data_IF_115983814503
#
_entry.id   IF_115983814503
#
_cell.length_a   1.000
_cell.length_b   1.000
_cell.length_c   1.000
_cell.angle_alpha   90.00
_cell.angle_beta   90.00
_cell.angle_gamma   90.00
#
_symmetry.space_group_name_H-M   'P 1'
#
loop_
_entity.id
_entity.type
_entity.pdbx_description
1 polymer ?
#
# COMPACT_ATOMS: atom_id res chain seq x y z
N UNK A 1 111.26 -46.05 -2.25
CA UNK A 1 112.28 -46.56 -1.93
C UNK A 1 111.41 -46.55 -0.16
N UNK A 2 111.12 -47.36 0.40
CA UNK A 2 110.16 -47.41 1.73
C UNK A 2 110.59 -48.96 2.56
N UNK A 3 111.27 -48.98 2.94
CA UNK A 3 111.82 -50.03 4.11
C UNK A 3 112.83 -49.27 5.04
N UNK A 4 113.62 -48.59 4.57
CA UNK A 4 113.95 -47.18 5.94
C UNK A 4 113.35 -46.28 6.82
N UNK A 5 112.08 -46.18 6.40
CA UNK A 5 111.14 -45.06 7.28
C UNK A 5 110.08 -45.05 8.07
N UNK A 6 110.04 -47.01 8.23
CA UNK A 6 109.31 -47.25 9.07
C UNK A 6 109.57 -47.56 10.31
N UNK A 7 111.16 -47.48 10.87
CA UNK A 7 111.76 -47.65 12.08
C UNK A 7 111.89 -46.39 12.47
N UNK A 8 111.97 -45.46 12.08
CA UNK A 8 111.91 -43.87 12.82
C UNK A 8 110.62 -43.60 13.10
N UNK A 9 109.01 -43.85 12.84
CA UNK A 9 108.01 -43.37 13.33
C UNK A 9 107.75 -44.42 14.36
N UNK A 10 108.53 -45.26 14.72
CA UNK A 10 107.99 -46.38 15.53
C UNK A 10 108.90 -46.06 16.90
N UNK A 11 109.74 -44.79 16.88
CA UNK A 11 110.76 -44.99 17.69
C UNK A 11 110.40 -43.29 18.95
N UNK A 12 109.16 -42.69 17.79
CA UNK A 12 109.21 -41.35 17.76
C UNK A 12 108.22 -41.72 19.22
N UNK A 13 106.77 -42.73 18.71
CA UNK A 13 105.70 -42.15 19.03
C UNK A 13 105.88 -43.19 20.14
N UNK A 14 106.75 -43.68 21.19
CA UNK A 14 106.95 -44.30 22.40
C UNK A 14 107.48 -43.17 23.68
N UNK A 15 108.06 -42.43 22.95
CA UNK A 15 108.25 -41.12 23.41
C UNK A 15 107.44 -40.11 24.82
N UNK A 16 106.28 -39.99 23.67
CA UNK A 16 105.34 -38.34 23.18
C UNK A 16 104.16 -39.29 24.69
N UNK A 17 104.04 -40.51 24.36
CA UNK A 17 102.92 -40.79 25.61
C UNK A 17 103.07 -41.18 26.88
N UNK A 18 104.34 -41.12 27.67
CA UNK A 18 104.07 -40.84 29.11
C UNK A 18 104.13 -39.39 29.31
N UNK A 19 104.83 -38.49 28.40
CA UNK A 19 104.74 -37.21 28.71
C UNK A 19 103.18 -36.29 28.68
N UNK A 20 102.49 -36.75 27.47
CA UNK A 20 100.97 -36.60 28.12
C UNK A 20 100.81 -37.00 28.81
N UNK A 21 100.59 -38.18 29.12
CA UNK A 21 100.20 -38.71 30.51
C UNK A 21 100.00 -37.64 31.41
N UNK A 22 101.49 -38.00 32.41
CA UNK A 22 101.79 -37.27 33.09
C UNK A 22 101.10 -35.31 33.09
N UNK A 23 101.13 -34.71 32.07
CA UNK A 23 100.25 -33.73 31.61
C UNK A 23 98.86 -33.38 32.09
N UNK A 24 98.29 -34.62 31.92
CA UNK A 24 96.98 -34.55 31.66
C UNK A 24 96.45 -35.08 33.30
N UNK A 25 97.56 -36.06 33.82
CA UNK A 25 97.50 -36.15 35.35
C UNK A 25 97.54 -34.80 36.16
N UNK A 26 98.06 -33.73 35.65
CA UNK A 26 98.12 -32.18 36.69
C UNK A 26 97.28 -31.56 36.33
N UNK A 27 96.49 -31.71 34.99
CA UNK A 27 95.81 -30.93 34.14
C UNK A 27 94.24 -31.17 34.66
N UNK A 28 93.89 -32.45 35.02
CA UNK A 28 92.84 -33.35 35.38
C UNK A 28 92.41 -32.49 36.72
N UNK A 29 92.77 -31.93 37.61
CA UNK A 29 91.76 -31.69 38.62
C UNK A 29 91.78 -29.69 38.45
N UNK A 30 92.56 -29.25 37.58
CA UNK A 30 91.74 -27.49 37.15
C UNK A 30 90.65 -28.01 36.28
N UNK A 31 91.06 -28.94 35.08
CA UNK A 31 90.17 -28.90 34.21
C UNK A 31 88.69 -29.62 34.73
N UNK A 32 88.56 -29.93 36.35
CA UNK A 32 87.39 -30.86 36.84
C UNK A 32 87.13 -29.25 37.20
N UNK A 33 87.54 -28.81 38.34
CA UNK A 33 87.22 -27.51 38.30
C UNK A 33 86.59 -26.19 37.65
N UNK A 34 87.35 -25.79 36.31
CA UNK A 34 87.00 -25.56 35.31
C UNK A 34 85.60 -26.32 34.74
N UNK A 35 85.52 -27.56 34.52
CA UNK A 35 84.36 -28.00 34.19
C UNK A 35 83.24 -27.71 35.01
N UNK A 36 83.15 -27.59 36.52
CA UNK A 36 82.12 -27.30 37.20
C UNK A 36 81.59 -26.07 37.17
N UNK A 37 82.56 -25.13 37.37
CA UNK A 37 81.94 -23.42 36.87
C UNK A 37 81.64 -23.30 35.87
N UNK A 38 82.10 -24.10 34.78
CA UNK A 38 80.97 -24.07 33.11
C UNK A 38 80.39 -24.82 33.58
N UNK A 39 79.54 -26.00 34.44
CA UNK A 39 78.81 -26.52 34.24
C UNK A 39 77.50 -25.80 35.55
N UNK A 40 78.18 -25.03 36.48
CA UNK A 40 77.14 -24.14 37.16
C UNK A 40 76.90 -22.91 36.46
N UNK A 41 78.07 -22.14 35.65
CA UNK A 41 77.59 -21.08 34.59
C UNK A 41 76.77 -20.93 33.86
N UNK A 42 76.82 -22.53 33.22
CA UNK A 42 75.89 -23.51 32.32
C UNK A 42 73.90 -23.71 32.49
N UNK A 43 74.40 -23.97 33.91
CA UNK A 43 72.80 -24.34 34.25
C UNK A 43 72.61 -22.71 35.17
N UNK A 44 73.27 -21.50 35.99
CA UNK A 44 72.69 -20.26 35.59
C UNK A 44 72.13 -19.61 34.35
N UNK A 45 72.51 -19.91 33.47
CA UNK A 45 72.60 -19.30 32.48
C UNK A 45 71.42 -20.11 31.79
N UNK A 46 71.23 -21.19 32.20
CA UNK A 46 69.92 -22.22 31.69
C UNK A 46 68.68 -21.51 32.63
N UNK A 47 68.67 -21.57 33.64
CA UNK A 47 67.98 -20.78 34.53
C UNK A 47 67.27 -19.49 34.46
N UNK A 48 68.45 -18.99 34.12
CA UNK A 48 67.83 -17.42 33.77
C UNK A 48 66.81 -17.50 32.29
N UNK A 49 67.62 -18.48 31.80
CA UNK A 49 66.89 -18.61 30.01
C UNK A 49 64.96 -19.38 30.62
N UNK A 50 65.29 -20.15 31.11
CA UNK A 50 63.97 -20.66 32.10
C UNK A 50 63.05 -19.49 32.40
N UNK A 51 63.71 -18.56 33.27
CA UNK A 51 62.35 -17.61 34.08
C UNK A 51 62.49 -16.58 33.36
N UNK A 52 62.98 -16.40 32.07
CA UNK A 52 62.65 -15.57 31.02
C UNK A 52 61.62 -16.09 30.08
N UNK A 53 61.61 -16.80 29.50
CA UNK A 53 61.07 -17.74 28.90
C UNK A 53 59.29 -18.20 29.68
N UNK A 54 59.54 -18.76 30.86
CA UNK A 54 58.50 -18.44 31.53
C UNK A 54 57.70 -17.00 32.04
N UNK A 55 58.24 -16.23 31.89
CA UNK A 55 57.98 -14.89 32.16
C UNK A 55 57.48 -14.31 31.14
N UNK A 56 58.12 -14.57 29.64
CA UNK A 56 57.21 -14.61 28.05
C UNK A 56 55.57 -14.93 28.27
N UNK A 57 55.96 -16.30 28.44
CA UNK A 57 55.27 -17.06 28.34
C UNK A 57 53.44 -17.04 29.15
N UNK A 58 54.03 -15.92 30.65
CA UNK A 58 52.75 -15.34 31.23
C UNK A 58 52.61 -14.10 31.13
N UNK A 59 53.50 -13.52 30.08
CA UNK A 59 52.79 -12.06 29.65
C UNK A 59 52.20 -12.34 28.43
N UNK A 60 52.59 -13.41 27.50
CA UNK A 60 51.73 -13.92 26.10
C UNK A 60 50.34 -14.33 26.57
N UNK A 61 50.38 -14.92 27.57
CA UNK A 61 49.03 -15.40 28.02
C UNK A 61 47.87 -14.72 28.52
N UNK A 62 48.69 -13.42 29.82
CA UNK A 62 48.09 -12.29 29.81
C UNK A 62 47.47 -11.62 28.64
N UNK A 63 48.34 -11.17 27.89
CA UNK A 63 48.13 -10.44 26.78
C UNK A 63 47.28 -11.19 25.56
N UNK A 64 47.00 -12.20 25.62
CA UNK A 64 46.19 -12.89 24.60
C UNK A 64 44.96 -13.31 25.13
N UNK A 65 44.96 -13.36 26.89
CA UNK A 65 43.20 -13.73 27.39
C UNK A 65 42.91 -12.49 27.34
N UNK A 66 43.52 -11.34 27.77
CA UNK A 66 43.03 -9.65 27.55
C UNK A 66 42.12 -9.77 26.04
N UNK A 67 43.13 -9.78 24.93
CA UNK A 67 42.78 -10.07 23.46
C UNK A 67 41.08 -10.28 23.41
N UNK A 68 41.43 -11.52 23.83
CA UNK A 68 40.45 -12.46 24.13
C UNK A 68 38.71 -11.86 24.85
N UNK A 69 39.12 -11.34 25.86
CA UNK A 69 38.04 -10.51 26.58
C UNK A 69 37.58 -9.40 25.71
N UNK A 70 38.70 -8.42 25.66
CA UNK A 70 38.31 -7.73 24.45
C UNK A 70 37.48 -7.51 23.25
N UNK A 71 37.59 -8.87 22.71
CA UNK A 71 37.43 -9.04 21.91
C UNK A 71 36.02 -9.68 21.58
N UNK A 72 35.00 -10.15 22.69
CA UNK A 72 34.28 -10.77 23.14
C UNK A 72 33.12 -9.65 23.55
N UNK A 73 34.15 -8.24 24.27
CA UNK A 73 33.14 -7.09 24.37
C UNK A 73 32.73 -6.74 23.86
N UNK A 74 33.85 -6.57 22.53
CA UNK A 74 33.15 -5.57 21.22
C UNK A 74 31.80 -6.39 20.48
N UNK A 75 31.93 -7.90 20.99
CA UNK A 75 30.90 -8.89 20.08
C UNK A 75 29.74 -8.55 21.14
N UNK A 76 29.81 -8.78 21.97
CA UNK A 76 28.32 -8.23 23.06
C UNK A 76 27.77 -6.76 22.75
N UNK A 77 28.80 -5.53 22.44
CA UNK A 77 28.40 -4.40 22.34
C UNK A 77 27.98 -4.23 20.50
N UNK A 78 28.04 -5.11 19.70
CA UNK A 78 28.34 -5.17 18.56
C UNK A 78 26.49 -5.44 18.10
N UNK A 79 26.38 -6.49 18.92
CA UNK A 79 24.82 -7.63 18.92
C UNK A 79 24.16 -6.89 19.65
N UNK A 80 24.31 -6.25 20.83
CA UNK A 80 23.50 -5.15 21.95
C UNK A 80 23.21 -3.88 20.77
N UNK A 81 24.23 -3.90 19.89
CA UNK A 81 23.64 -2.25 19.14
C UNK A 81 22.87 -2.82 18.20
N UNK A 82 22.90 -3.81 17.41
CA UNK A 82 21.96 -4.97 16.36
C UNK A 82 20.55 -5.06 16.82
N UNK A 83 20.24 -5.42 18.13
CA UNK A 83 18.95 -5.57 18.68
C UNK A 83 18.58 -3.76 18.88
N UNK A 84 19.16 -3.20 19.54
CA UNK A 84 18.37 -1.52 19.55
C UNK A 84 18.37 -1.16 18.38
N UNK A 85 18.94 -1.10 16.83
CA UNK A 85 18.78 -0.69 15.99
C UNK A 85 17.62 -1.45 15.35
N UNK A 86 17.36 -3.06 15.53
CA UNK A 86 16.23 -3.55 15.31
C UNK A 86 14.94 -2.90 15.88
N UNK A 87 15.06 -3.25 16.97
CA UNK A 87 13.99 -2.56 17.76
C UNK A 87 13.62 -1.06 17.38
N UNK A 88 14.77 0.15 17.08
CA UNK A 88 13.70 1.44 16.31
C UNK A 88 13.34 0.64 14.87
N UNK A 89 14.25 0.06 13.67
CA UNK A 89 13.32 -0.15 12.60
C UNK A 89 11.98 -0.81 12.66
N UNK A 90 11.90 -1.63 13.60
CA UNK A 90 10.64 -2.36 14.02
C UNK A 90 9.64 -0.88 14.42
N UNK A 91 9.39 -0.23 15.43
CA UNK A 91 9.39 1.17 15.61
C UNK A 91 8.62 2.03 14.29
N UNK A 92 9.72 2.26 13.45
CA UNK A 92 9.47 2.97 12.48
C UNK A 92 8.40 2.43 11.49
N UNK A 93 8.52 0.85 11.46
CA UNK A 93 7.42 0.23 10.20
C UNK A 93 6.46 0.27 10.94
N UNK A 94 5.86 0.26 12.27
CA UNK A 94 4.77 0.49 13.19
C UNK A 94 3.94 2.31 12.77
N UNK A 95 5.31 3.38 13.12
CA UNK A 95 4.70 4.32 12.66
C UNK A 95 4.84 4.77 11.28
N UNK A 96 5.19 3.89 10.39
CA UNK A 96 5.13 4.51 8.58
C UNK A 96 3.43 3.75 9.19
N UNK A 97 3.51 2.57 9.57
CA UNK A 97 2.07 1.61 9.04
C UNK A 97 1.48 2.94 9.45
N UNK A 98 1.02 3.25 10.52
CA UNK A 98 0.17 3.93 11.02
C UNK A 98 -0.05 5.36 10.40
N UNK A 99 0.60 6.00 10.02
CA UNK A 99 0.81 7.57 9.13
C UNK A 99 0.14 7.12 8.01
N UNK A 100 -0.01 5.61 7.25
CA UNK A 100 -0.16 5.31 5.72
C UNK A 100 -1.70 5.13 6.42
N UNK A 101 -1.90 4.35 7.32
CA UNK A 101 -3.41 3.83 7.92
C UNK A 101 -4.43 5.42 7.96
N UNK A 102 -3.42 6.20 8.81
CA UNK A 102 -4.01 7.90 8.51
C UNK A 102 -4.74 8.57 7.69
N UNK A 103 -3.81 8.69 6.87
CA UNK A 103 -3.72 9.12 5.64
C UNK A 103 -5.34 8.41 5.24
N UNK A 104 -5.14 7.28 4.73
CA UNK A 104 -6.45 6.48 3.98
C UNK A 104 -7.50 6.89 4.91
N UNK A 105 -7.87 6.58 6.48
CA UNK A 105 -8.81 7.05 7.25
C UNK A 105 -9.32 8.26 6.70
N UNK A 106 -8.33 9.17 6.90
CA UNK A 106 -8.68 10.71 6.61
C UNK A 106 -9.61 10.99 5.20
N UNK A 107 -8.99 10.66 3.89
CA UNK A 107 -9.05 10.41 3.13
C UNK A 107 -10.40 9.59 2.69
N UNK A 108 -11.27 8.63 3.23
CA UNK A 108 -12.27 7.89 3.29
C UNK A 108 -13.13 9.01 4.24
N UNK A 109 -12.95 9.01 4.88
CA UNK A 109 -13.98 10.32 5.84
C UNK A 109 -14.22 11.19 5.21
N UNK A 110 -13.43 12.22 4.34
CA UNK A 110 -13.53 13.40 4.04
C UNK A 110 -14.15 12.77 2.52
N UNK A 111 -14.08 11.86 1.77
CA UNK A 111 -14.99 11.31 0.86
C UNK A 111 -16.22 10.73 1.26
N UNK A 112 -16.43 9.85 2.07
CA UNK A 112 -17.96 10.14 2.98
C UNK A 112 -18.27 11.24 3.15
N UNK A 113 -18.04 12.30 3.74
CA UNK A 113 -18.36 13.71 3.90
C UNK A 113 -19.19 14.08 2.57
N UNK A 114 -18.08 14.74 1.69
CA UNK A 114 -18.51 15.09 0.70
C UNK A 114 -19.52 14.08 -0.05
N UNK A 115 -19.78 13.37 0.16
CA UNK A 115 -20.54 12.19 -0.87
C UNK A 115 -21.64 12.60 0.37
N UNK A 116 -21.98 12.31 1.17
CA UNK A 116 -23.36 12.73 1.75
C UNK A 116 -24.03 13.98 1.43
N UNK A 117 -22.77 14.80 1.57
CA UNK A 117 -23.16 16.32 1.46
C UNK A 117 -24.01 16.08 0.03
N UNK A 118 -23.42 15.75 -0.86
CA UNK A 118 -23.55 15.38 -2.21
C UNK A 118 -25.32 14.94 -2.60
N UNK A 119 -25.70 13.77 -1.44
CA UNK A 119 -26.54 13.40 -1.90
C UNK A 119 -27.87 14.00 -0.83
N UNK A 120 -27.58 14.66 -0.15
CA UNK A 120 -28.59 15.40 0.93
C UNK A 120 -29.17 16.20 -0.67
N UNK A 121 -28.13 17.17 -1.08
CA UNK A 121 -28.02 18.15 -1.88
C UNK A 121 -28.85 17.74 -3.50
N UNK A 122 -28.52 16.34 -3.44
CA UNK A 122 -29.17 15.77 -5.03
C UNK A 122 -30.49 15.14 -4.20
N UNK A 123 -31.10 15.02 -3.07
CA UNK A 123 -32.69 14.91 -2.37
C UNK A 123 -32.92 16.27 -2.27
N UNK A 124 -32.82 17.42 -2.14
CA UNK A 124 -33.32 18.35 -1.54
C UNK A 124 -33.58 18.96 -3.23
N UNK A 125 -32.42 19.34 -4.69
CA UNK A 125 -32.98 18.90 -5.73
C UNK A 125 -33.71 18.29 -6.50
N UNK A 126 -33.98 17.02 -6.31
CA UNK A 126 -35.22 16.26 -6.39
C UNK A 126 -36.41 17.01 -5.48
N UNK A 127 -36.58 16.46 -4.20
CA UNK A 127 -37.65 17.28 -3.62
C UNK A 127 -38.40 18.55 -4.19
N UNK A 128 -37.94 19.29 -3.91
CA UNK A 128 -37.96 20.96 -4.89
C UNK A 128 -38.50 20.79 -5.55
N UNK A 129 -37.37 20.43 -7.69
CA UNK A 129 -37.92 20.12 -8.76
C UNK A 129 -39.20 19.39 -8.48
N UNK A 130 -39.69 17.79 -7.89
CA UNK A 130 -41.08 17.57 -7.97
C UNK A 130 -42.37 18.05 -7.37
N UNK A 131 -42.04 18.96 -6.11
CA UNK A 131 -42.89 20.10 -5.95
C UNK A 131 -43.13 21.10 -6.81
N UNK A 132 -42.34 21.76 -7.69
CA UNK A 132 -42.30 22.99 -8.80
C UNK A 132 -43.09 22.01 -9.72
N UNK A 133 -42.86 20.91 -10.33
CA UNK A 133 -43.30 20.28 -11.27
C UNK A 133 -44.95 20.19 -11.52
N UNK A 134 -45.17 20.02 -10.09
CA UNK A 134 -46.58 19.54 -9.62
C UNK A 134 -46.97 20.85 -9.77
N UNK A 135 -46.96 21.85 -8.62
CA UNK A 135 -47.33 23.38 -9.12
C UNK A 135 -47.43 23.88 -10.40
N UNK A 136 -46.44 23.68 -11.07
CA UNK A 136 -46.61 24.31 -12.74
C UNK A 136 -47.41 23.30 -13.50
N UNK A 137 -47.41 21.91 -13.03
CA UNK A 137 -48.97 21.41 -13.38
C UNK A 137 -50.44 21.32 -13.13
N UNK A 138 -50.41 22.11 -11.61
CA UNK A 138 -51.56 22.69 -11.59
C UNK A 138 -51.70 23.77 -11.95
N UNK A 139 -50.65 24.85 -12.15
CA UNK A 139 -51.02 26.09 -13.03
C UNK A 139 -51.75 25.57 -15.00
N UNK A 140 -50.61 25.28 -14.87
CA UNK A 140 -51.30 24.75 -16.36
C UNK A 140 -52.77 24.24 -16.79
N UNK A 141 -53.30 23.39 -15.73
CA UNK A 141 -54.24 22.63 -15.87
C UNK A 141 -55.50 24.42 -15.87
N UNK A 142 -55.05 25.36 -14.74
CA UNK A 142 -55.98 26.54 -14.44
C UNK A 142 -55.94 27.34 -15.38
N UNK A 143 -54.75 27.69 -16.10
CA UNK A 143 -54.44 28.63 -16.93
C UNK A 143 -55.51 27.93 -18.67
N UNK A 144 -55.24 26.97 -18.47
CA UNK A 144 -55.62 26.24 -19.87
C UNK A 144 -57.41 26.55 -19.29
N UNK A 145 -57.85 25.85 -18.57
CA UNK A 145 -59.06 25.89 -18.12
C UNK A 145 -59.84 27.28 -18.61
N UNK A 146 -58.99 28.13 -18.07
CA UNK A 146 -59.54 29.61 -18.10
C UNK A 146 -59.40 29.90 -19.34
N UNK A 147 -58.65 29.59 -20.20
CA UNK A 147 -58.28 30.17 -21.99
C UNK A 147 -59.56 29.46 -22.75
N UNK A 148 -59.85 27.95 -22.03
CA UNK A 148 -61.47 27.46 -22.83
C UNK A 148 -62.21 28.12 -22.40
N UNK A 149 -62.78 28.52 -21.00
CA UNK A 149 -63.96 29.21 -21.11
C UNK A 149 -64.12 30.70 -22.27
N UNK A 150 -62.95 31.31 -21.95
CA UNK A 150 -62.55 32.48 -22.80
C UNK A 150 -63.05 31.97 -23.86
N UNK A 151 -62.75 31.12 -24.93
CA UNK A 151 -62.92 30.86 -26.09
C UNK A 151 -64.26 30.46 -26.50
N UNK A 152 -64.65 29.72 -25.51
CA UNK A 152 -66.20 29.19 -25.32
C UNK A 152 -66.77 30.47 -25.26
N UNK A 153 -66.74 31.82 -24.40
CA UNK A 153 -67.24 32.69 -24.52
C UNK A 153 -67.31 33.82 -25.64
N UNK A 154 -66.21 33.47 -26.55
CA UNK A 154 -65.47 34.23 -28.12
C UNK A 154 -66.69 33.48 -28.96
N UNK A 155 -66.60 32.36 -29.01
CA UNK A 155 -67.30 31.30 -29.47
C UNK A 155 -68.93 31.52 -29.64
N UNK A 156 -69.53 31.58 -28.28
CA UNK A 156 -70.90 32.11 -28.25
C UNK A 156 -71.05 33.61 -28.62
N UNK A 157 -70.07 34.66 -28.42
CA UNK A 157 -70.52 35.68 -29.22
C UNK A 157 -70.30 36.08 -30.33
N UNK A 158 -69.52 35.31 -31.39
CA UNK A 158 -69.80 34.97 -32.60
C UNK A 158 -70.82 34.22 -33.47
N UNK A 159 -71.37 33.64 -32.40
CA UNK A 159 -72.61 32.51 -33.16
C UNK A 159 -74.00 33.31 -32.85
N UNK A 160 -73.92 34.13 -31.63
CA UNK A 160 -75.08 35.03 -31.44
C UNK A 160 -74.90 36.06 -32.78
N UNK A 161 -73.60 36.59 -32.81
CA UNK A 161 -73.92 37.78 -34.42
C UNK A 161 -74.01 37.28 -35.50
N UNK A 162 -73.35 35.56 -35.63
CA UNK A 162 -74.11 35.01 -37.02
C UNK A 162 -75.48 35.16 -37.25
N UNK A 163 -76.29 34.28 -35.63
CA UNK A 163 -77.73 34.13 -35.99
C UNK A 163 -78.30 35.70 -36.35
N UNK A 164 -77.53 36.72 -35.46
CA UNK A 164 -78.45 38.09 -35.90
C UNK A 164 -78.39 38.13 -37.43
N UNK A 165 -76.93 38.45 -37.89
CA UNK A 165 -76.97 38.10 -39.31
C UNK A 165 -77.60 37.40 -40.14
N UNK A 166 -77.80 36.41 -39.72
CA UNK A 166 -78.92 35.19 -40.52
C UNK A 166 -80.42 35.83 -40.53
N UNK A 167 -80.94 36.26 -39.63
CA UNK A 167 -81.77 37.15 -39.50
C UNK A 167 -82.27 38.10 -40.28
N UNK A 168 -81.20 39.22 -40.46
CA UNK A 168 -80.88 40.49 -41.06
C UNK A 168 -81.35 40.16 -42.84
N UNK A 169 -80.04 39.25 -42.80
CA UNK A 169 -79.97 38.83 -44.41
C UNK A 169 -81.36 37.83 -45.49
N UNK A 170 -81.84 37.20 -44.51
CA UNK A 170 -82.90 35.70 -44.87
C UNK A 170 -83.70 36.01 -44.33
N UNK A 171 -84.15 37.51 -44.10
CA UNK A 171 -85.90 37.43 -43.60
C UNK A 171 -86.96 37.02 -44.07
N UNK A 172 -86.92 36.58 -45.59
CA UNK A 172 -87.61 36.43 -46.36
C UNK A 172 -87.44 34.71 -46.76
N UNK A 173 -86.46 34.33 -46.42
CA UNK A 173 -86.59 32.71 -47.15
C UNK A 173 -85.98 31.84 -45.11
N UNK A 174 -87.20 31.02 -44.82
CA UNK A 174 -87.27 30.45 -43.76
C UNK A 174 -86.40 29.26 -43.70
N UNK A 175 -86.66 28.40 -45.14
CA UNK A 175 -85.44 27.41 -45.21
C UNK A 175 -84.02 27.83 -45.09
N UNK A 176 -83.40 28.45 -45.66
CA UNK A 176 -81.93 29.38 -45.84
C UNK A 176 -81.95 29.81 -44.36
N UNK A 177 -82.49 30.60 -43.24
CA UNK A 177 -82.36 30.42 -42.38
C UNK A 177 -81.98 29.16 -41.45
N UNK A 178 -83.39 28.53 -41.45
CA UNK A 178 -82.90 26.56 -40.72
C UNK A 178 -81.67 26.46 -41.07
N UNK A 179 -81.35 26.02 -42.56
CA UNK A 179 -79.83 25.82 -43.29
C UNK A 179 -78.81 25.82 -42.01
N UNK A 180 -78.85 27.26 -42.01
CA UNK A 180 -77.63 28.28 -41.59
C UNK A 180 -77.65 28.50 -40.02
N UNK A 181 -78.88 28.38 -39.35
CA UNK A 181 -78.71 28.13 -38.08
C UNK A 181 -78.40 26.93 -37.58
N UNK A 182 -78.64 25.89 -38.52
CA UNK A 182 -78.15 24.83 -38.24
C UNK A 182 -76.15 24.58 -38.11
N UNK A 183 -76.04 25.24 -39.75
CA UNK A 183 -74.51 25.33 -39.44
C UNK A 183 -73.45 25.61 -38.54
N UNK A 184 -74.42 27.18 -37.89
CA UNK A 184 -73.35 27.85 -36.68
C UNK A 184 -73.85 27.01 -35.36
N UNK A 185 -75.32 25.79 -35.37
CA UNK A 185 -75.00 25.34 -34.29
C UNK A 185 -74.00 24.11 -34.21
N UNK A 186 -73.83 23.67 -35.14
CA UNK A 186 -72.69 22.47 -35.26
C UNK A 186 -71.18 22.84 -35.18
N UNK A 187 -71.28 24.33 -36.07
CA UNK A 187 -69.25 24.76 -35.31
C UNK A 187 -69.53 25.03 -34.10
N UNK A 188 -70.42 25.71 -33.10
CA UNK A 188 -70.30 26.08 -32.01
C UNK A 188 -70.46 24.68 -30.87
N UNK A 189 -71.11 23.77 -31.66
CA UNK A 189 -71.36 22.41 -30.58
C UNK A 189 -69.87 21.68 -31.06
N UNK A 190 -69.20 21.81 -32.19
CA UNK A 190 -67.69 21.53 -32.09
C UNK A 190 -66.58 21.80 -31.62
N UNK A 191 -66.93 23.43 -31.36
CA UNK A 191 -65.82 24.08 -30.41
C UNK A 191 -65.99 23.76 -29.66
N UNK A 192 -67.20 22.98 -28.92
CA UNK A 192 -67.30 22.69 -27.15
C UNK A 192 -66.67 21.32 -27.11
N UNK A 193 -67.19 20.91 -28.25
CA UNK A 193 -66.40 19.27 -28.08
C UNK A 193 -64.83 19.06 -28.05
N UNK A 194 -64.75 19.90 -28.62
CA UNK A 194 -62.72 19.83 -29.04
C UNK A 194 -62.57 20.78 -27.77
N UNK A 195 -62.81 21.31 -27.12
CA UNK A 195 -62.61 22.19 -25.44
C UNK A 195 -62.94 21.08 -24.71
N UNK A 196 -63.57 20.32 -24.66
CA UNK A 196 -64.03 19.46 -23.56
C UNK A 196 -63.21 18.08 -23.73
N UNK A 197 -63.02 17.81 -25.11
CA UNK A 197 -61.75 16.49 -25.20
C UNK A 197 -60.57 16.77 -24.79
N UNK A 198 -60.12 18.22 -25.24
CA UNK A 198 -58.50 18.63 -25.14
C UNK A 198 -58.69 18.21 -23.23
N UNK A 199 -59.66 19.05 -22.54
CA UNK A 199 -59.47 19.42 -21.10
C UNK A 199 -59.25 17.75 -20.05
N UNK A 200 -60.07 16.63 -21.26
CA UNK A 200 -60.05 15.52 -20.65
C UNK A 200 -58.23 14.94 -20.95
N UNK A 201 -57.78 15.09 -21.97
CA UNK A 201 -56.67 14.45 -22.66
C UNK A 201 -55.66 15.38 -21.75
N UNK A 202 -55.80 16.65 -21.34
CA UNK A 202 -54.39 17.19 -20.32
C UNK A 202 -54.81 16.95 -18.79
N UNK A 203 -55.88 16.36 -18.46
CA UNK A 203 -55.83 15.73 -17.24
C UNK A 203 -55.15 14.45 -17.32
N UNK A 204 -55.18 13.60 -18.56
CA UNK A 204 -54.74 12.38 -18.28
C UNK A 204 -53.05 12.59 -18.45
N UNK A 205 -52.92 13.30 -19.35
CA UNK A 205 -51.18 14.02 -19.65
C UNK A 205 -51.11 14.38 -18.03
N UNK A 206 -51.61 14.95 -17.26
CA UNK A 206 -50.72 15.89 -15.75
C UNK A 206 -51.08 14.55 -15.03
N UNK A 207 -51.99 13.25 -15.06
CA UNK A 207 -51.57 11.83 -14.31
C UNK A 207 -50.83 11.01 -14.84
N UNK A 208 -50.23 11.34 -15.99
CA UNK A 208 -49.22 10.64 -16.62
C UNK A 208 -47.73 11.04 -16.25
N UNK A 209 -47.69 12.52 -16.00
CA UNK A 209 -46.77 13.65 -15.49
C UNK A 209 -46.43 13.51 -13.89
N UNK A 210 -47.46 13.04 -13.38
CA UNK A 210 -47.75 12.89 -12.33
C UNK A 210 -46.62 11.94 -11.47
N UNK A 211 -47.17 10.41 -12.27
CA UNK A 211 -46.53 9.21 -12.18
C UNK A 211 -45.26 9.07 -12.26
N UNK A 212 -44.92 10.07 -13.52
CA UNK A 212 -43.47 9.86 -14.04
C UNK A 212 -42.73 10.99 -12.80
N UNK A 213 -43.20 11.94 -12.22
CA UNK A 213 -42.43 12.72 -11.08
C UNK A 213 -42.35 11.67 -10.27
N UNK A 214 -43.14 10.99 -9.77
CA UNK A 214 -42.81 10.05 -8.83
C UNK A 214 -42.28 8.89 -8.95
N UNK A 215 -42.18 8.12 -10.39
CA UNK A 215 -41.27 7.19 -10.49
C UNK A 215 -40.08 8.00 -10.21
N UNK A 216 -39.49 9.08 -11.13
CA UNK A 216 -38.14 9.75 -11.11
C UNK A 216 -38.07 9.99 -9.70
N UNK A 217 -38.13 10.53 -8.18
CA UNK A 217 -38.36 10.76 -7.05
C UNK A 217 -37.83 8.74 -6.59
N UNK A 218 -38.46 8.18 -6.67
CA UNK A 218 -38.25 6.51 -6.48
C UNK A 218 -37.01 6.16 -6.89
N UNK A 219 -36.56 6.52 -7.73
CA UNK A 219 -35.48 5.85 -8.73
C UNK A 219 -34.05 6.59 -8.17
N UNK A 220 -34.20 8.25 -7.74
CA UNK A 220 -33.72 8.79 -7.33
C UNK A 220 -33.04 8.29 -5.39
N UNK A 221 -34.21 8.34 -4.95
CA UNK A 221 -33.90 7.33 -3.85
C UNK A 221 -33.39 6.28 -4.01
N UNK A 222 -34.03 5.43 -4.75
CA UNK A 222 -33.23 3.86 -4.91
C UNK A 222 -31.49 3.85 -4.69
N UNK A 223 -31.28 4.77 -5.67
CA UNK A 223 -29.97 5.34 -6.18
C UNK A 223 -29.09 5.25 -5.15
N UNK A 224 -29.38 6.38 -4.15
CA UNK A 224 -28.80 7.31 -3.02
C UNK A 224 -28.57 6.15 -1.94
N UNK A 225 -30.14 4.87 -1.54
CA UNK A 225 -30.11 4.07 -0.91
C UNK A 225 -29.06 3.14 -1.45
N UNK A 226 -29.21 2.46 -2.53
CA UNK A 226 -27.99 1.66 -3.38
C UNK A 226 -26.73 1.78 -3.08
N UNK A 227 -26.24 3.06 -3.67
CA UNK A 227 -25.26 4.03 -3.15
C UNK A 227 -24.59 3.92 -1.60
N UNK A 228 -25.39 4.63 -0.88
CA UNK A 228 -24.95 4.48 0.70
C UNK A 228 -24.73 3.10 1.45
N UNK A 229 -26.38 1.53 0.60
CA UNK A 229 -25.36 0.52 1.41
C UNK A 229 -24.14 0.02 0.67
N UNK A 230 -23.67 0.53 -0.68
CA UNK A 230 -22.36 0.06 -0.96
C UNK A 230 -21.06 0.86 -0.35
N UNK A 231 -21.53 2.10 0.51
CA UNK A 231 -20.42 2.75 1.29
C UNK A 231 -20.50 2.07 3.11
N UNK A 232 -21.48 1.43 3.33
CA UNK A 232 -21.50 0.48 4.45
C UNK A 232 -20.49 -1.10 4.10
N UNK A 233 -19.86 -1.64 3.31
CA UNK A 233 -19.28 -1.94 3.04
C UNK A 233 -17.93 -2.45 3.03
N UNK A 234 -17.59 -1.23 2.04
CA UNK A 234 -16.14 -0.68 1.97
C UNK A 234 -15.18 -0.62 2.79
N UNK A 235 -15.51 -0.57 4.07
CA UNK A 235 -14.37 0.20 5.31
C UNK A 235 -13.99 -1.30 5.63
N UNK A 236 -14.40 -2.39 5.45
CA UNK A 236 -14.05 -3.40 6.53
C UNK A 236 -13.20 -4.62 5.46
N UNK A 237 -13.11 -4.52 3.57
CA UNK A 237 -12.21 -5.74 3.03
C UNK A 237 -11.17 -4.46 2.93
N UNK A 238 -10.68 -3.44 2.64
CA UNK A 238 -9.20 -3.02 2.48
C UNK A 238 -8.35 -2.75 3.37
N UNK A 239 -8.89 -3.05 5.13
CA UNK A 239 -8.12 -3.00 5.58
C UNK A 239 -7.50 -4.47 6.01
N UNK A 240 -7.97 -5.52 5.73
CA UNK A 240 -7.59 -7.18 6.44
C UNK A 240 -6.61 -7.21 4.92
N UNK A 241 -6.18 -6.43 3.70
CA UNK A 241 -5.65 -6.81 2.61
C UNK A 241 -4.36 -6.40 2.84
N UNK A 242 -3.91 -5.17 3.85
CA UNK A 242 -2.33 -5.14 3.70
C UNK A 242 -2.19 -5.54 4.76
N UNK A 243 -2.59 -6.78 5.52
CA UNK A 243 -1.81 -7.11 6.62
C UNK A 243 -1.65 -8.46 5.77
N UNK A 244 -1.84 -9.58 5.10
CA UNK A 244 -1.19 -10.16 4.09
C UNK A 244 -0.32 -10.43 3.37
N UNK A 245 0.27 -9.10 2.53
CA UNK A 245 0.79 -8.63 1.76
C UNK A 245 2.32 -8.74 2.33
N UNK A 246 2.33 -8.10 3.63
CA UNK A 246 3.42 -7.92 4.45
C UNK A 246 4.25 -9.41 4.98
N UNK A 247 3.03 -10.21 5.30
CA UNK A 247 3.63 -11.68 6.32
C UNK A 247 4.22 -12.89 4.75
N UNK A 248 4.05 -12.32 3.08
CA UNK A 248 4.96 -12.87 2.53
C UNK A 248 6.21 -12.42 2.39
N UNK A 249 6.40 -11.69 2.71
CA UNK A 249 8.28 -10.63 2.57
C UNK A 249 9.13 -10.98 3.28
N UNK A 250 8.38 -11.60 4.69
CA UNK A 250 9.36 -12.06 5.80
C UNK A 250 9.83 -13.26 5.86
N UNK A 251 9.38 -14.23 4.74
CA UNK A 251 10.53 -15.26 4.38
C UNK A 251 11.80 -15.39 3.57
N UNK A 252 12.62 -15.57 4.06
CA UNK A 252 13.91 -15.37 3.46
C UNK A 252 14.48 -17.04 2.70
N UNK A 253 14.56 -16.99 1.24
CA UNK A 253 14.33 -18.37 0.59
C UNK A 253 15.99 -18.54 0.77
N UNK A 254 16.10 -19.20 1.59
CA UNK A 254 17.73 -19.93 2.21
C UNK A 254 17.56 -21.05 0.89
N UNK A 255 18.30 -21.14 -0.25
CA UNK A 255 19.26 -22.54 -0.78
C UNK A 255 18.90 -22.82 -2.20
N UNK A 256 19.45 -22.18 -2.85
CA UNK A 256 19.88 -23.35 -4.32
C UNK A 256 21.49 -23.03 -4.22
N UNK A 257 22.24 -24.20 -3.67
CA UNK A 257 23.22 -24.45 -4.03
C UNK A 257 23.69 -24.05 -5.51
N UNK A 258 24.89 -23.55 -5.71
CA UNK A 258 25.11 -23.37 -6.86
C UNK A 258 26.03 -25.03 -7.19
N UNK A 259 25.72 -25.47 -8.37
CA UNK A 259 26.37 -26.61 -9.31
C UNK A 259 27.88 -26.16 -9.52
N UNK A 260 28.44 -26.38 -9.46
CA UNK A 260 30.00 -26.16 -9.78
C UNK A 260 29.73 -27.48 -11.28
N UNK A 261 30.93 -26.85 -12.41
CA UNK A 261 30.72 -27.52 -13.42
C UNK A 261 31.92 -28.65 -13.39
N UNK A 262 31.68 -30.26 -13.59
CA UNK A 262 32.84 -30.45 -13.39
C UNK A 262 33.38 -30.77 -15.11
N UNK A 263 34.52 -30.57 -15.00
CA UNK A 263 35.74 -30.42 -15.73
C UNK A 263 35.37 -32.28 -16.35
N UNK A 264 35.03 -32.31 -17.27
CA UNK A 264 35.42 -33.91 -18.67
C UNK A 264 36.96 -33.53 -19.19
N UNK A 265 37.94 -33.90 -18.27
CA UNK A 265 39.14 -34.45 -19.31
C UNK A 265 38.90 -35.21 -20.44
N UNK A 266 39.09 -34.59 -21.89
CA UNK A 266 39.74 -35.52 -22.66
C UNK A 266 41.19 -36.08 -22.54
N UNK A 267 40.56 -37.55 -22.94
CA UNK A 267 42.03 -38.26 -23.35
C UNK A 267 41.75 -39.74 -23.71
N UNK A 268 42.46 -39.92 -25.30
CA UNK A 268 42.66 -41.37 -25.96
C UNK A 268 41.96 -42.25 -26.04
#
# INVERSE_FOLDING_TARGET
MSFLNKVGEALSSFIHKPVDAVCDWITAPLKAAEHERREQSQAAAHERAIAIQESRIRTDSITSIREREAESELEVKRIRDINITIAEIDEWKKDKALQRMQQTAEAVISYQERLTNLNVSAIEAIGSMQLELRERAQKLVYDKTLQYKELQTIAINEAMSDFKRIDEQFSDNEQAKDILYKAVDRKLANIFKTADSFLVELNEDIKSLNKSISLLAERGQNFIENHLDRLTILPNENLLLSSQDQENLERPRFGDRQKLPSLRKEKS
#
